data_IF_590867763956
#
_entry.id   IF_590867763956
#
_cell.length_a   1.000
_cell.length_b   1.000
_cell.length_c   1.000
_cell.angle_alpha   90.00
_cell.angle_beta   90.00
_cell.angle_gamma   90.00
#
_symmetry.space_group_name_H-M   'P 1'
#
loop_
_entity.id
_entity.type
_entity.pdbx_description
1 polymer ?
#
# COMPACT_ATOMS: atom_id res chain seq x y z
N UNK A 1 38.74 -38.29 24.39
CA UNK A 1 39.19 -37.15 25.39
C UNK A 1 38.02 -36.44 24.86
N UNK A 2 37.37 -36.10 25.74
CA UNK A 2 35.71 -34.80 25.75
C UNK A 2 35.05 -34.05 24.76
N UNK A 3 34.08 -34.87 24.37
CA UNK A 3 33.14 -34.01 23.78
C UNK A 3 32.44 -32.48 24.69
N UNK A 4 32.41 -31.36 24.23
CA UNK A 4 32.03 -30.16 25.10
C UNK A 4 30.99 -29.33 24.31
N UNK A 5 29.91 -29.34 24.67
CA UNK A 5 28.95 -28.86 24.56
C UNK A 5 28.30 -27.70 23.29
N UNK A 6 27.23 -27.82 22.31
CA UNK A 6 26.50 -26.29 22.21
C UNK A 6 25.85 -26.18 23.14
N UNK A 7 25.92 -24.81 23.57
CA UNK A 7 25.57 -24.29 24.63
C UNK A 7 23.81 -24.10 23.77
N UNK A 8 22.39 -24.27 24.87
CA UNK A 8 21.30 -24.07 24.32
C UNK A 8 21.21 -22.33 24.31
N UNK A 9 20.62 -21.87 22.95
CA UNK A 9 20.08 -20.04 22.64
C UNK A 9 18.58 -20.40 23.20
N UNK A 10 18.47 -20.26 24.72
CA UNK A 10 17.40 -20.18 25.50
C UNK A 10 16.97 -18.52 24.97
N UNK A 11 18.15 -18.00 24.68
CA UNK A 11 17.31 -16.40 24.15
C UNK A 11 16.75 -16.26 23.12
N UNK A 12 16.52 -17.68 22.00
CA UNK A 12 16.28 -17.12 20.60
C UNK A 12 14.48 -17.72 20.93
N UNK A 13 14.32 -18.58 21.57
CA UNK A 13 12.72 -18.37 21.76
C UNK A 13 11.68 -17.81 22.97
N UNK A 14 12.17 -16.60 23.18
CA UNK A 14 11.91 -15.45 23.98
C UNK A 14 11.47 -14.39 23.04
N UNK A 15 12.07 -13.93 22.08
CA UNK A 15 12.06 -13.21 20.93
C UNK A 15 11.16 -13.58 19.85
N UNK A 16 10.36 -14.33 19.81
CA UNK A 16 9.99 -14.54 19.25
C UNK A 16 7.96 -15.01 19.32
N UNK A 17 7.56 -14.44 20.64
CA UNK A 17 6.78 -14.96 21.03
C UNK A 17 5.73 -13.01 21.83
N UNK A 18 6.33 -12.21 20.88
CA UNK A 18 6.14 -10.86 21.18
C UNK A 18 5.69 -9.59 20.27
N UNK A 19 6.02 -9.74 19.16
CA UNK A 19 6.05 -9.15 18.44
C UNK A 19 4.82 -9.46 17.02
N UNK A 20 3.88 -8.79 18.11
CA UNK A 20 2.23 -8.62 17.31
C UNK A 20 2.57 -8.14 15.83
N UNK A 21 2.86 -8.56 14.54
CA UNK A 21 3.41 -7.61 13.24
C UNK A 21 2.08 -5.89 13.31
N UNK A 22 0.58 -6.54 13.55
CA UNK A 22 -0.20 -5.70 13.63
C UNK A 22 0.21 -4.69 14.36
N UNK A 23 0.55 -4.78 16.13
CA UNK A 23 0.67 -3.86 16.55
C UNK A 23 2.05 -2.79 16.47
N UNK A 24 3.20 -3.24 15.59
CA UNK A 24 4.13 -2.85 14.78
C UNK A 24 3.68 -2.07 14.17
N UNK A 25 3.31 -2.58 13.12
CA UNK A 25 2.21 -1.27 11.98
C UNK A 25 1.63 -0.34 12.48
N UNK A 26 0.66 -0.25 13.31
CA UNK A 26 0.26 0.51 14.00
C UNK A 26 1.01 2.01 14.32
N UNK A 27 1.95 1.56 14.77
CA UNK A 27 3.12 2.26 15.36
C UNK A 27 3.98 2.98 14.63
N UNK A 28 4.37 2.28 13.91
CA UNK A 28 5.01 2.91 12.54
C UNK A 28 4.30 3.66 12.13
N UNK A 29 2.54 3.50 11.55
CA UNK A 29 2.11 4.25 10.55
C UNK A 29 1.62 5.70 11.35
N UNK A 30 2.51 5.74 12.28
CA UNK A 30 1.82 6.93 13.69
C UNK A 30 2.96 8.37 12.83
N UNK A 31 4.32 7.62 12.70
CA UNK A 31 5.48 7.77 12.59
C UNK A 31 5.39 8.33 10.74
N UNK A 32 5.30 7.13 9.58
CA UNK A 32 5.27 7.60 8.58
C UNK A 32 4.10 6.54 7.75
N UNK A 33 2.64 7.23 7.34
CA UNK A 33 1.46 6.46 7.17
C UNK A 33 1.47 5.13 6.35
N UNK A 34 3.10 5.11 5.10
CA UNK A 34 2.67 4.08 4.55
C UNK A 34 4.11 3.10 4.75
N UNK A 35 4.51 3.19 6.50
CA UNK A 35 5.13 2.51 6.92
C UNK A 35 4.44 1.13 7.48
N UNK A 36 5.18 0.08 6.80
CA UNK A 36 4.39 -1.51 6.91
C UNK A 36 5.41 -2.30 7.43
N UNK A 37 5.23 -3.51 7.93
CA UNK A 37 6.25 -4.71 8.18
C UNK A 37 6.25 -5.48 7.14
N UNK A 38 4.59 -5.88 6.61
CA UNK A 38 4.50 -6.93 5.16
C UNK A 38 3.18 -6.37 4.16
N UNK A 39 2.70 -4.77 4.49
CA UNK A 39 1.68 -4.49 3.63
C UNK A 39 1.99 -3.33 2.36
N UNK A 40 1.91 -3.76 1.23
CA UNK A 40 1.98 -3.15 -0.05
C UNK A 40 0.59 -1.71 0.28
N UNK A 41 1.56 -0.63 0.44
CA UNK A 41 1.56 0.65 0.63
C UNK A 41 1.25 1.78 -0.27
N UNK A 42 0.57 2.69 -0.81
CA UNK A 42 0.46 3.90 -1.72
C UNK A 42 -0.09 5.04 -0.81
N UNK A 43 0.22 6.20 -0.73
CA UNK A 43 -0.12 7.64 -0.68
C UNK A 43 0.09 8.20 -2.13
N UNK A 44 -1.72 8.98 -1.91
CA UNK A 44 -1.72 9.99 -3.24
C UNK A 44 -0.58 11.40 -2.85
N UNK A 45 -0.26 11.33 -3.74
CA UNK A 45 1.44 12.79 -3.30
C UNK A 45 0.47 13.94 -4.23
N UNK A 46 -0.19 13.53 -5.63
CA UNK A 46 -0.81 14.43 -6.00
C UNK A 46 -1.54 13.82 -6.70
N UNK A 47 -2.81 15.02 -7.22
CA UNK A 47 -4.10 14.81 -7.77
C UNK A 47 -4.30 15.59 -8.81
N UNK A 48 -4.55 15.20 -10.07
CA UNK A 48 -4.66 16.21 -11.33
C UNK A 48 -5.95 15.67 -12.33
N UNK A 49 -6.62 16.63 -12.85
CA UNK A 49 -7.87 15.73 -13.77
C UNK A 49 -7.13 16.41 -15.46
N UNK A 50 -6.88 14.99 -15.65
CA UNK A 50 -6.64 14.93 -16.97
C UNK A 50 -7.75 14.87 -18.23
N UNK A 51 -9.05 14.44 -17.99
CA UNK A 51 -10.28 15.04 -18.77
C UNK A 51 -11.46 15.09 -17.73
N UNK A 52 -12.65 15.57 -18.27
CA UNK A 52 -13.69 15.85 -17.67
C UNK A 52 -14.20 15.16 -16.78
N UNK A 53 -14.04 13.58 -16.86
CA UNK A 53 -14.88 12.27 -16.30
C UNK A 53 -13.31 11.72 -15.70
N UNK A 54 -11.98 12.21 -16.03
CA UNK A 54 -10.88 11.54 -15.17
C UNK A 54 -10.01 12.24 -15.22
N UNK A 55 -8.95 11.40 -13.66
CA UNK A 55 -7.93 11.93 -12.77
C UNK A 55 -7.09 11.24 -13.07
N UNK A 56 -5.59 11.82 -12.79
CA UNK A 56 -4.59 11.23 -12.63
C UNK A 56 -3.99 10.93 -11.17
N UNK A 57 -3.89 10.30 -10.38
CA UNK A 57 -3.28 10.23 -8.97
C UNK A 57 -1.91 9.52 -8.98
N UNK A 58 -1.01 10.89 -8.72
CA UNK A 58 0.41 10.07 -8.31
C UNK A 58 0.87 9.41 -6.95
N UNK A 59 1.15 8.16 -7.10
CA UNK A 59 1.21 7.33 -5.74
C UNK A 59 2.67 7.44 -5.63
N UNK A 60 2.73 7.56 -3.99
CA UNK A 60 4.51 7.59 -3.71
C UNK A 60 4.03 6.34 -2.69
N UNK A 61 4.80 5.37 -3.41
CA UNK A 61 4.53 3.58 -2.72
C UNK A 61 5.94 3.61 -1.66
N UNK A 62 5.36 2.08 -0.44
CA UNK A 62 6.32 1.96 0.14
C UNK A 62 7.27 0.49 -0.44
N UNK A 63 8.49 0.37 0.03
CA UNK A 63 9.19 -0.97 -0.51
C UNK A 63 8.34 -2.19 -0.96
N UNK A 64 7.26 -2.55 -0.01
CA UNK A 64 6.12 -3.63 -0.64
C UNK A 64 5.39 -3.68 -1.73
N UNK A 65 5.23 -2.72 -2.44
CA UNK A 65 4.87 -2.56 -3.52
C UNK A 65 5.53 -3.29 -4.40
N UNK A 66 5.49 -4.49 -5.46
CA UNK A 66 6.09 -4.90 -6.46
C UNK A 66 5.02 -4.60 -8.03
N UNK A 67 5.46 -3.69 -8.61
CA UNK A 67 5.42 -3.49 -10.28
C UNK A 67 4.95 -4.55 -10.62
N UNK A 68 4.23 -4.90 -11.70
CA UNK A 68 4.07 -6.00 -12.53
C UNK A 68 5.25 -5.51 -13.48
N UNK A 69 4.96 -6.40 -15.03
CA UNK A 69 5.54 -5.96 -16.27
C UNK A 69 4.42 -5.36 -17.15
N UNK A 70 5.10 -4.31 -17.71
CA UNK A 70 4.13 -3.24 -19.18
C UNK A 70 3.02 -3.93 -19.19
N UNK A 71 1.61 -3.11 -19.56
CA UNK A 71 0.53 -4.40 -19.96
C UNK A 71 -0.21 -4.90 -18.93
N UNK A 72 0.43 -5.08 -17.40
CA UNK A 72 -0.42 -5.97 -16.43
C UNK A 72 -1.53 -4.74 -15.88
N UNK A 73 -2.26 -5.00 -14.83
CA UNK A 73 -3.11 -4.84 -14.59
C UNK A 73 -2.42 -4.98 -12.51
N UNK A 74 -3.05 -3.83 -11.60
CA UNK A 74 -2.65 -4.51 -10.25
C UNK A 74 -3.78 -4.34 -9.82
N UNK A 75 -4.11 -4.95 -8.69
CA UNK A 75 -5.52 -4.84 -7.57
C UNK A 75 -5.33 -3.49 -6.34
N UNK A 76 -5.86 -2.61 -6.84
CA UNK A 76 -5.91 -1.35 -6.10
C UNK A 76 -6.93 -1.35 -4.61
N UNK A 77 -6.72 -1.63 -3.70
CA UNK A 77 -7.70 -1.62 -2.41
C UNK A 77 -8.02 -0.11 -1.92
N UNK A 78 -8.82 0.21 -1.79
CA UNK A 78 -9.43 1.63 -0.88
C UNK A 78 -10.11 1.08 0.18
N UNK A 79 -10.33 1.78 1.00
CA UNK A 79 -10.88 1.65 2.50
C UNK A 79 -12.28 3.02 2.31
N UNK A 80 -13.27 2.70 2.44
CA UNK A 80 -14.46 3.83 1.89
C UNK A 80 -15.77 3.42 3.03
N UNK A 81 -15.54 4.35 4.22
CA UNK A 81 -17.00 4.08 5.13
C UNK A 81 -16.45 2.88 5.76
N UNK A 82 -15.33 2.10 6.49
CA UNK A 82 -15.04 0.72 6.79
C UNK A 82 -14.75 0.04 6.34
N UNK A 83 -14.93 0.18 4.83
CA UNK A 83 -15.13 -1.12 4.06
C UNK A 83 -14.50 -1.22 2.82
N UNK A 84 -13.02 -2.47 2.67
CA UNK A 84 -12.32 -2.23 1.81
C UNK A 84 -13.74 -2.83 0.54
N UNK A 85 -12.76 -1.99 -0.88
CA UNK A 85 -12.61 -2.56 -2.19
C UNK A 85 -11.89 -2.49 -2.90
N UNK A 86 -11.83 -3.46 -3.68
CA UNK A 86 -10.54 -3.87 -4.63
C UNK A 86 -10.90 -3.72 -6.16
N UNK A 87 -10.18 -2.76 -7.00
CA UNK A 87 -10.51 -2.67 -8.47
C UNK A 87 -8.86 -2.90 -9.21
N UNK A 88 -8.85 -3.91 -9.88
CA UNK A 88 -8.05 -3.63 -11.55
C UNK A 88 -7.66 -2.45 -11.78
N UNK A 89 -7.06 -2.07 -11.78
CA UNK A 89 -6.40 -0.61 -12.45
C UNK A 89 -4.87 -0.65 -12.75
N UNK A 90 -4.48 -0.37 -14.63
CA UNK A 90 -3.34 0.10 -14.73
C UNK A 90 -2.82 1.06 -14.52
N UNK A 91 -1.21 0.85 -13.62
CA UNK A 91 -0.76 1.93 -13.80
C UNK A 91 0.79 2.02 -14.28
N UNK A 92 0.81 3.05 -14.58
CA UNK A 92 2.20 3.53 -15.29
C UNK A 92 2.77 4.41 -14.41
N UNK A 93 4.42 3.97 -14.53
CA UNK A 93 5.32 4.09 -14.21
C UNK A 93 5.63 5.45 -14.26
N UNK A 94 5.99 6.61 -13.95
CA UNK A 94 6.76 7.78 -15.00
C UNK A 94 7.61 8.56 -13.52
N UNK A 95 9.03 8.72 -14.44
CA UNK A 95 10.09 9.28 -13.92
C UNK A 95 10.01 8.73 -12.26
N UNK A 96 10.07 7.38 -11.85
CA UNK A 96 10.12 6.42 -10.63
C UNK A 96 8.62 6.98 -10.08
N UNK A 97 7.96 7.55 -10.38
CA UNK A 97 6.67 8.02 -9.77
C UNK A 97 5.83 6.85 -9.99
N UNK A 98 4.85 6.12 -9.72
CA UNK A 98 3.48 5.43 -10.01
C UNK A 98 2.33 6.23 -10.12
N UNK A 99 1.62 6.28 -11.56
CA UNK A 99 0.51 6.71 -11.62
C UNK A 99 -0.53 5.97 -11.83
N UNK A 100 -1.79 6.69 -11.12
CA UNK A 100 -3.26 5.76 -11.26
C UNK A 100 -3.92 6.36 -11.91
N UNK A 101 -4.60 6.51 -13.51
CA UNK A 101 -5.42 6.85 -14.08
C UNK A 101 -6.99 6.23 -13.99
N UNK A 102 -8.22 7.40 -13.15
CA UNK A 102 -9.32 7.06 -13.51
C UNK A 102 -9.56 7.17 -13.96
N UNK A 103 -11.00 7.05 -15.07
CA UNK A 103 -11.94 7.67 -14.97
C UNK A 103 -13.54 7.08 -14.42
N UNK A 104 -14.02 7.99 -14.08
CA UNK A 104 -15.38 8.33 -13.43
C UNK A 104 -16.11 7.31 -13.94
N UNK A 105 -17.04 6.11 -13.57
CA UNK A 105 -17.77 5.37 -14.48
C UNK A 105 -19.40 5.64 -13.70
N UNK A 106 -20.45 6.03 -13.95
CA UNK A 106 -21.87 5.88 -13.16
C UNK A 106 -21.91 5.22 -12.28
N UNK A 107 -22.29 4.94 -10.84
CA UNK A 107 -22.49 4.03 -9.90
C UNK A 107 -21.29 3.43 -9.65
N UNK A 108 -20.47 3.59 -10.10
CA UNK A 108 -19.00 3.14 -9.73
C UNK A 108 -18.52 3.94 -8.51
N UNK A 109 -19.08 3.09 -7.17
CA UNK A 109 -17.98 2.81 -5.98
C UNK A 109 -16.52 3.49 -5.93
N UNK A 110 -15.91 3.03 -6.34
CA UNK A 110 -14.40 3.04 -6.11
C UNK A 110 -13.86 4.16 -7.20
N UNK A 111 -14.79 4.51 -8.54
CA UNK A 111 -13.97 5.49 -9.08
C UNK A 111 -14.95 6.47 -9.03
N UNK A 112 -16.02 6.83 -8.42
CA UNK A 112 -16.23 7.94 -7.96
C UNK A 112 -15.70 8.36 -6.86
N UNK A 113 -15.51 7.47 -5.83
CA UNK A 113 -15.00 7.78 -4.51
C UNK A 113 -13.26 8.44 -4.78
N UNK A 114 -12.60 7.74 -5.94
CA UNK A 114 -11.32 8.29 -6.30
C UNK A 114 -11.51 9.42 -7.05
N UNK A 115 -12.37 9.43 -7.70
CA UNK A 115 -12.51 10.92 -8.50
C UNK A 115 -12.81 12.41 -7.41
N UNK A 116 -14.14 11.96 -6.47
CA UNK A 116 -14.54 13.02 -5.97
C UNK A 116 -13.98 13.27 -4.37
N UNK A 117 -13.40 12.15 -4.10
CA UNK A 117 -13.54 12.37 -2.61
C UNK A 117 -12.33 12.12 -2.03
N UNK A 118 -11.54 11.10 -2.66
CA UNK A 118 -10.08 11.30 -2.41
C UNK A 118 -9.05 12.78 -2.31
N UNK A 119 -8.22 12.63 -1.53
CA UNK A 119 -7.62 13.72 -1.68
C UNK A 119 -5.70 13.45 -1.39
N UNK A 120 -4.87 14.55 -1.77
CA UNK A 120 -3.63 14.24 -1.42
C UNK A 120 -3.60 14.03 -0.38
N UNK A 121 -2.78 12.92 0.43
CA UNK A 121 -2.59 12.48 1.77
C UNK A 121 -3.11 10.91 1.86
N UNK A 122 -4.19 10.98 1.10
CA UNK A 122 -4.73 9.19 1.25
C UNK A 122 -4.31 8.08 0.79
N UNK A 123 -4.17 7.08 1.46
CA UNK A 123 -3.63 5.88 1.25
C UNK A 123 -4.73 4.88 0.89
#
# INVERSE_FOLDING_TARGET
MQAIQKSPSLFRTLTQSVFDPHAADFWLQKVNPIWSTSRALAQIIEKKQAAKDTISLTLQTNRHVKLGKAGQHHPVKVKIDGRLYERSYSLTERNGDLILTVKKIADGKVSTWLHEQSQVGDI
#
